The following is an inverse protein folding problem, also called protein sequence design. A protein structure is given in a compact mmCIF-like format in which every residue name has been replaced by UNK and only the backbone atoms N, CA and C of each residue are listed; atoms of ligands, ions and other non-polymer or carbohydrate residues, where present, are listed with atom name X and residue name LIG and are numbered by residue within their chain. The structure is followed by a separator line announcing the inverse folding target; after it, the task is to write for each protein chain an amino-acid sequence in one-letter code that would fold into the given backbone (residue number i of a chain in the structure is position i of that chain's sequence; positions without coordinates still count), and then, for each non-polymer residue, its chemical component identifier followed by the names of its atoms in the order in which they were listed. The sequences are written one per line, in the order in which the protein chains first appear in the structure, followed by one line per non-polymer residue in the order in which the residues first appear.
data_IF_708770132737
#
_entry.id   IF_708770132737
#
_cell.length_a   1.000
_cell.length_b   1.000
_cell.length_c   1.000
_cell.angle_alpha   90.00
_cell.angle_beta   90.00
_cell.angle_gamma   90.00
#
_symmetry.space_group_name_H-M   'P 1'
#
loop_
_entity.id
_entity.type
_entity.pdbx_description
1 polymer ?
#
# COMPACT_ATOMS: atom_id res chain seq x y z
N UNK A 1 40.54 3.44 -9.38
CA UNK A 1 39.80 3.59 -8.33
C UNK A 1 38.91 4.72 -9.41
N UNK A 2 37.80 5.15 -9.69
CA UNK A 2 36.75 5.29 -10.31
C UNK A 2 36.05 6.15 -8.74
N UNK A 3 36.13 8.10 -9.45
CA UNK A 3 35.51 9.14 -8.42
C UNK A 3 33.83 9.59 -9.23
N UNK A 4 33.35 9.78 -8.52
CA UNK A 4 32.22 10.57 -8.81
C UNK A 4 32.04 11.94 -7.81
N UNK A 5 32.06 13.05 -8.54
CA UNK A 5 31.32 14.49 -7.66
C UNK A 5 30.35 14.87 -7.39
N UNK A 6 29.68 15.01 -6.79
CA UNK A 6 28.49 15.75 -6.41
C UNK A 6 28.51 16.80 -5.72
N UNK A 7 28.19 18.00 -6.32
CA UNK A 7 28.24 19.36 -5.33
C UNK A 7 26.59 19.74 -5.54
N UNK A 8 27.09 19.76 -3.80
CA UNK A 8 25.36 20.46 -3.28
C UNK A 8 25.00 21.77 -3.67
N UNK A 9 23.74 22.09 -3.73
CA UNK A 9 23.27 23.65 -4.23
C UNK A 9 22.91 24.64 -2.70
N UNK A 10 22.83 23.28 -1.66
CA UNK A 10 22.46 24.04 -0.49
C UNK A 10 22.71 22.96 0.69
N UNK A 11 23.04 23.42 1.87
CA UNK A 11 23.47 22.13 2.82
C UNK A 11 22.47 21.90 3.43
N UNK A 12 21.18 22.40 3.28
CA UNK A 12 20.03 21.03 3.62
C UNK A 12 20.16 19.95 2.30
N UNK A 13 20.43 20.09 1.32
CA UNK A 13 20.71 18.77 0.53
C UNK A 13 21.24 17.89 1.00
N UNK A 14 22.67 18.36 1.58
CA UNK A 14 23.64 17.50 2.45
C UNK A 14 22.78 16.66 3.31
N UNK A 15 22.39 17.40 4.47
CA UNK A 15 21.64 16.73 5.74
C UNK A 15 20.60 16.34 5.55
N UNK A 16 19.85 16.22 4.51
CA UNK A 16 18.74 15.39 3.66
C UNK A 16 18.98 14.37 3.16
N UNK A 17 20.21 14.13 2.57
CA UNK A 17 20.74 13.04 1.63
C UNK A 17 21.03 12.21 2.69
N UNK A 18 22.32 12.51 3.38
CA UNK A 18 23.09 11.78 4.69
C UNK A 18 22.17 11.21 5.57
N UNK A 19 21.14 11.51 6.34
CA UNK A 19 20.02 11.59 7.11
C UNK A 19 20.68 11.44 8.19
N UNK A 20 20.07 11.05 9.23
CA UNK A 20 21.05 10.60 10.89
C UNK A 20 21.70 10.13 10.77
N UNK A 21 23.19 10.41 11.31
CA UNK A 21 24.52 9.79 11.55
C UNK A 21 25.05 8.78 10.00
N UNK A 22 24.40 9.57 8.99
CA UNK A 22 24.65 9.24 7.48
C UNK A 22 24.16 7.47 7.25
N UNK A 23 22.91 7.22 7.83
CA UNK A 23 22.33 6.32 7.72
C UNK A 23 21.97 5.76 6.11
N UNK A 24 21.41 6.68 5.07
CA UNK A 24 21.01 6.59 3.68
C UNK A 24 22.45 6.69 3.08
N UNK A 25 23.41 6.72 3.10
CA UNK A 25 24.56 7.08 2.35
C UNK A 25 25.01 5.48 2.69
N UNK A 26 25.43 4.69 4.02
CA UNK A 26 25.44 3.92 4.33
C UNK A 26 25.02 2.59 3.58
N UNK A 27 23.38 2.81 3.35
CA UNK A 27 22.99 1.86 2.90
C UNK A 27 23.44 2.02 1.08
N UNK A 28 23.76 3.10 0.65
CA UNK A 28 23.85 2.90 -0.78
C UNK A 28 25.59 2.16 -0.46
N UNK A 29 26.64 2.52 0.40
CA UNK A 29 27.55 1.79 0.15
C UNK A 29 28.04 0.80 0.22
N UNK A 30 27.02 -0.25 1.50
CA UNK A 30 26.66 -1.61 1.48
C UNK A 30 26.50 -2.25 0.38
N UNK A 31 25.36 -1.65 -0.38
CA UNK A 31 24.52 -2.22 -1.73
C UNK A 31 25.67 -2.10 -2.39
N UNK A 32 26.26 -0.97 -3.10
CA UNK A 32 27.12 -1.35 -4.31
C UNK A 32 28.80 -1.15 -3.92
N UNK A 33 29.30 -1.44 -2.50
CA UNK A 33 30.55 -1.75 -2.27
C UNK A 33 31.07 -0.92 -2.61
N UNK A 34 30.69 0.57 -2.59
CA UNK A 34 31.60 2.01 -2.87
C UNK A 34 31.59 2.66 -1.36
N UNK A 35 32.48 3.55 -1.42
CA UNK A 35 32.83 4.40 -0.14
C UNK A 35 32.26 5.75 -0.66
N UNK A 36 31.41 6.59 0.30
CA UNK A 36 30.98 7.55 0.33
C UNK A 36 31.65 8.84 1.11
N UNK A 37 32.10 9.82 0.63
CA UNK A 37 32.54 10.50 1.90
C UNK A 37 32.43 12.28 1.38
N UNK A 38 31.88 12.85 2.58
CA UNK A 38 31.09 14.48 2.52
C UNK A 38 32.25 15.19 2.72
N UNK A 39 32.58 16.33 1.87
CA UNK A 39 33.83 17.01 2.20
C UNK A 39 32.64 18.74 1.86
N UNK A 40 32.14 18.60 2.48
CA UNK A 40 31.34 20.32 2.91
C UNK A 40 30.07 20.28 2.35
N UNK A 41 30.43 21.45 1.02
CA UNK A 41 29.31 21.35 -0.18
C UNK A 41 29.70 20.51 -1.33
N UNK A 42 30.51 19.38 -0.98
CA UNK A 42 30.05 18.29 -2.09
C UNK A 42 30.36 16.66 -1.60
N UNK A 43 30.25 15.71 -2.25
CA UNK A 43 30.17 14.68 -1.74
C UNK A 43 31.14 13.77 -3.04
N UNK A 44 31.72 12.52 -2.21
CA UNK A 44 32.46 12.12 -3.66
C UNK A 44 32.38 10.80 -3.33
N UNK A 45 32.07 9.55 -4.18
CA UNK A 45 31.74 8.51 -4.33
C UNK A 45 32.86 7.50 -5.02
N UNK A 46 33.56 7.05 -4.52
CA UNK A 46 35.00 6.07 -5.01
C UNK A 46 34.89 4.28 -5.32
N UNK A 47 34.81 4.00 -5.96
CA UNK A 47 34.83 2.50 -6.11
C UNK A 47 35.18 1.55 -7.54
N UNK A 48 34.97 0.82 -7.72
CA UNK A 48 34.84 0.46 -9.20
C UNK A 48 34.04 1.11 -9.79
N UNK A 49 34.42 1.12 -11.46
CA UNK A 49 33.77 2.29 -12.21
C UNK A 49 31.91 1.59 -12.27
N UNK A 50 31.87 0.87 -12.58
CA UNK A 50 29.96 -0.36 -12.64
C UNK A 50 29.17 0.69 -11.67
N UNK A 51 29.87 0.53 -10.75
CA UNK A 51 29.44 0.23 -9.39
C UNK A 51 29.44 1.59 -8.62
N UNK A 52 30.39 2.49 -9.19
CA UNK A 52 30.23 4.32 -8.81
C UNK A 52 29.14 4.46 -9.74
N UNK A 53 28.82 4.47 -10.95
CA UNK A 53 27.57 4.76 -11.83
C UNK A 53 26.29 4.33 -11.45
N UNK A 54 25.89 3.39 -10.53
CA UNK A 54 24.76 2.48 -10.38
C UNK A 54 25.15 4.02 -8.87
N UNK A 55 25.44 3.80 -7.77
CA UNK A 55 25.60 4.53 -6.59
C UNK A 55 25.34 6.03 -6.64
N UNK A 56 26.03 6.84 -8.18
CA UNK A 56 25.53 7.71 -8.06
C UNK A 56 24.15 8.16 -8.67
N UNK A 57 23.77 7.52 -9.93
CA UNK A 57 22.33 7.49 -10.52
C UNK A 57 21.56 7.28 -9.17
N UNK A 58 21.37 6.19 -8.11
CA UNK A 58 20.93 6.85 -6.70
C UNK A 58 20.94 7.82 -6.03
N UNK A 59 22.03 8.27 -6.08
CA UNK A 59 21.94 9.68 -5.07
C UNK A 59 21.35 10.42 -5.69
N UNK A 60 21.60 10.78 -7.36
CA UNK A 60 20.76 12.12 -8.10
C UNK A 60 19.22 11.49 -8.11
N UNK A 61 18.86 10.45 -8.48
CA UNK A 61 17.30 10.19 -8.03
C UNK A 61 16.87 10.86 -6.04
N UNK A 62 17.52 10.48 -5.74
CA UNK A 62 17.75 11.03 -4.08
C UNK A 62 17.27 12.61 -4.11
N UNK A 63 18.38 13.32 -4.61
CA UNK A 63 18.34 14.68 -4.53
C UNK A 63 17.20 15.54 -5.46
N UNK A 64 16.79 14.26 -6.70
CA UNK A 64 15.69 14.88 -7.41
C UNK A 64 14.33 15.16 -6.23
N UNK A 65 14.36 13.79 -5.77
CA UNK A 65 12.90 13.58 -4.22
C UNK A 65 13.28 15.03 -3.67
N UNK A 66 14.60 14.88 -2.86
CA UNK A 66 14.59 16.46 -1.81
C UNK A 66 14.47 17.28 -2.34
N UNK A 67 14.90 17.76 -3.96
CA UNK A 67 14.34 19.29 -4.33
C UNK A 67 13.20 19.19 -4.21
N UNK A 68 11.81 18.14 -4.75
CA UNK A 68 10.92 18.08 -4.90
C UNK A 68 10.08 18.16 -3.25
N UNK A 69 10.90 18.33 -2.03
CA UNK A 69 10.16 18.60 -0.84
C UNK A 69 9.96 17.07 -0.37
N UNK A 70 10.30 16.36 -0.84
CA UNK A 70 10.14 14.64 -0.14
C UNK A 70 11.16 14.65 1.07
N UNK A 71 10.77 14.11 1.99
CA UNK A 71 11.84 13.67 3.11
C UNK A 71 12.05 12.02 3.01
N UNK A 72 13.66 11.53 3.08
CA UNK A 72 13.98 10.17 2.39
C UNK A 72 13.99 9.71 4.21
N UNK A 73 13.87 8.59 3.69
CA UNK A 73 14.09 7.65 5.18
C UNK A 73 14.70 6.07 4.15
N UNK A 74 15.24 5.08 4.75
CA UNK A 74 15.72 3.75 4.34
C UNK A 74 14.55 3.17 3.41
N UNK A 75 13.37 3.17 3.59
CA UNK A 75 12.16 2.91 2.23
C UNK A 75 12.45 3.68 1.54
N UNK A 76 12.17 4.69 0.98
CA UNK A 76 12.66 5.57 -0.01
C UNK A 76 14.21 5.30 -0.67
N UNK A 77 15.16 5.35 0.30
CA UNK A 77 16.44 4.51 -0.13
C UNK A 77 16.59 3.35 -1.13
N UNK A 78 16.45 2.50 -0.01
CA UNK A 78 16.20 1.27 -1.10
C UNK A 78 15.29 1.35 -2.52
N UNK A 79 14.02 1.60 -2.14
CA UNK A 79 13.16 1.73 -3.32
C UNK A 79 13.85 2.47 -4.64
N UNK A 80 14.84 3.67 -4.32
CA UNK A 80 15.65 3.89 -5.41
C UNK A 80 16.41 2.93 -6.06
N UNK A 81 16.92 2.72 -5.26
CA UNK A 81 18.18 1.84 -5.40
C UNK A 81 17.29 0.64 -6.36
N UNK A 82 16.57 -0.06 -5.94
CA UNK A 82 16.07 -1.06 -6.80
C UNK A 82 15.46 -0.48 -7.81
N UNK A 83 15.00 0.38 -8.29
CA UNK A 83 14.85 1.01 -9.74
C UNK A 83 15.81 1.10 -10.22
N UNK A 84 16.95 1.75 -10.13
CA UNK A 84 18.36 1.88 -10.55
C UNK A 84 18.74 0.26 -11.08
N UNK A 85 18.83 -0.54 -10.11
CA UNK A 85 19.51 -2.13 -10.52
C UNK A 85 18.80 -2.60 -11.51
N UNK A 86 17.07 -1.95 -11.30
CA UNK A 86 16.33 -2.44 -12.95
C UNK A 86 16.37 -1.81 -13.99
N UNK A 87 16.72 -0.43 -13.53
CA UNK A 87 17.16 0.11 -15.27
C UNK A 87 16.16 1.25 -15.35
N UNK A 88 15.33 1.44 -14.20
CA UNK A 88 14.11 2.26 -14.20
C UNK A 88 14.22 3.48 -13.57
N UNK A 89 15.39 4.09 -14.07
CA UNK A 89 15.95 5.57 -12.91
C UNK A 89 15.41 6.53 -13.04
N UNK A 90 14.59 6.54 -14.57
CA UNK A 90 13.77 7.86 -14.87
C UNK A 90 12.58 7.64 -14.26
N UNK A 91 12.07 6.76 -14.08
CA UNK A 91 10.79 6.72 -12.62
C UNK A 91 11.05 7.32 -11.80
N UNK A 92 12.34 7.41 -10.91
CA UNK A 92 12.50 8.00 -9.55
C UNK A 92 11.40 9.76 -9.70
N UNK A 93 11.80 10.38 -10.57
CA UNK A 93 11.26 11.58 -10.20
C UNK A 93 9.50 11.41 -10.19
N UNK A 94 8.73 10.97 -10.95
CA UNK A 94 7.53 10.34 -10.45
C UNK A 94 7.02 9.31 -9.14
N UNK A 95 8.22 8.98 -8.14
CA UNK A 95 7.68 9.23 -6.71
C UNK A 95 7.29 10.34 -5.97
N UNK A 96 7.69 11.59 -6.58
CA UNK A 96 7.47 12.53 -5.71
C UNK A 96 5.76 13.15 -6.12
N UNK A 97 5.07 12.92 -5.25
CA UNK A 97 3.39 12.60 -5.64
C UNK A 97 2.94 13.20 -4.60
N UNK A 98 1.71 14.00 -5.12
CA UNK A 98 0.92 15.14 -3.99
C UNK A 98 0.58 14.04 -2.85
N UNK A 99 0.58 14.97 -1.79
CA UNK A 99 -0.16 14.47 -0.39
C UNK A 99 -1.64 14.07 -0.90
N UNK A 100 -1.36 12.81 -0.26
CA UNK A 100 -3.54 12.36 -0.34
C UNK A 100 -4.17 12.99 0.55
N UNK A 101 -4.10 12.31 1.66
CA UNK A 101 -4.31 13.09 2.93
C UNK A 101 -3.18 13.74 3.80
N UNK A 102 -3.80 14.30 5.39
CA UNK A 102 -3.25 14.21 6.33
C UNK A 102 -3.40 13.43 7.71
N UNK A 103 -2.80 12.67 7.88
CA UNK A 103 -2.93 12.21 9.53
C UNK A 103 -3.30 12.97 10.57
N UNK A 104 -4.06 12.41 11.67
CA UNK A 104 -4.20 12.65 12.77
C UNK A 104 -3.18 13.35 13.36
N UNK A 105 -1.57 12.55 13.38
CA UNK A 105 -0.49 13.28 13.93
C UNK A 105 0.30 13.80 13.07
N UNK A 106 -0.28 14.46 11.89
CA UNK A 106 0.16 15.83 11.12
C UNK A 106 1.17 14.62 10.21
N UNK A 107 1.24 13.47 9.60
CA UNK A 107 2.11 12.76 8.86
C UNK A 107 1.17 13.15 7.44
N UNK A 108 1.85 13.19 6.40
CA UNK A 108 1.34 13.21 5.11
C UNK A 108 1.49 11.92 4.59
N UNK A 109 0.34 11.14 4.22
CA UNK A 109 0.11 9.98 3.43
C UNK A 109 0.16 10.04 1.92
N UNK A 110 1.42 9.39 1.44
CA UNK A 110 1.77 9.59 -0.04
C UNK A 110 1.97 8.34 -0.17
N UNK A 111 2.05 7.60 -2.10
CA UNK A 111 2.42 7.07 -2.50
C UNK A 111 3.97 6.54 -2.29
N UNK A 112 4.40 5.65 -2.06
CA UNK A 112 5.89 5.34 -1.68
C UNK A 112 6.48 4.44 -2.84
N UNK A 113 5.51 3.39 -3.36
CA UNK A 113 6.30 2.82 -4.47
C UNK A 113 5.20 3.46 -6.09
N UNK A 114 5.78 3.05 -7.46
CA UNK A 114 5.18 3.68 -8.36
C UNK A 114 4.01 2.45 -8.68
N UNK A 115 3.47 0.85 -7.84
CA UNK A 115 2.35 0.65 -8.14
C UNK A 115 1.87 1.01 -6.84
N UNK A 116 1.81 1.89 -6.07
CA UNK A 116 0.89 2.67 -5.00
C UNK A 116 0.43 3.65 -5.90
N UNK A 117 1.40 4.16 -6.67
CA UNK A 117 1.49 5.59 -7.38
C UNK A 117 -0.24 5.28 -8.66
N UNK A 118 0.31 4.65 -9.11
CA UNK A 118 -0.73 3.78 -10.15
C UNK A 118 -1.47 3.44 -9.47
N UNK A 119 -2.21 3.05 -8.52
CA UNK A 119 -3.19 2.38 -7.73
C UNK A 119 -3.62 3.73 -7.11
N UNK A 120 -3.43 4.49 -6.62
CA UNK A 120 -4.09 5.84 -6.26
C UNK A 120 -4.46 6.64 -7.43
N UNK A 121 -3.58 7.09 -8.34
CA UNK A 121 -4.33 7.41 -10.05
C UNK A 121 -5.21 6.69 -10.14
N UNK A 122 -5.33 5.35 -10.39
CA UNK A 122 -6.48 4.67 -11.08
C UNK A 122 -7.51 4.89 -10.35
N UNK A 123 -7.71 4.68 -8.83
CA UNK A 123 -8.75 5.40 -7.75
C UNK A 123 -9.48 6.62 -8.19
N UNK A 124 -8.52 7.19 -8.24
CA UNK A 124 -8.82 8.66 -8.69
C UNK A 124 -9.69 8.75 -10.17
N UNK A 125 -9.39 8.02 -11.36
CA UNK A 125 -9.68 8.42 -12.47
C UNK A 125 -11.17 6.80 -12.81
N UNK A 126 -11.40 6.49 -11.94
CA UNK A 126 -12.09 5.14 -12.22
C UNK A 126 -13.50 5.09 -11.00
N UNK A 127 -14.46 4.18 -11.61
CA UNK A 127 -15.40 4.05 -10.51
C UNK A 127 -15.57 2.54 -10.16
N UNK A 128 -14.95 2.06 -10.60
CA UNK A 128 -14.28 0.23 -9.54
C UNK A 128 -12.88 -0.09 -9.77
N UNK A 129 -12.20 -0.16 -9.30
CA UNK A 129 -11.24 -0.28 -9.22
C UNK A 129 -10.51 -1.72 -8.09
N UNK A 130 -10.08 -2.61 -8.57
CA UNK A 130 -9.75 -3.79 -7.86
C UNK A 130 -8.20 -3.73 -7.66
N UNK A 131 -7.42 -3.42 -6.35
CA UNK A 131 -6.22 -3.55 -5.86
C UNK A 131 -6.04 -4.93 -5.15
N UNK A 132 -5.27 -5.70 -6.03
CA UNK A 132 -4.76 -7.55 -5.59
C UNK A 132 -3.07 -7.20 -5.68
N UNK A 133 -2.74 -8.31 -4.76
CA UNK A 133 -1.25 -8.31 -4.67
C UNK A 133 -0.62 -9.18 -3.59
N UNK A 134 0.42 -8.95 -2.85
CA UNK A 134 0.61 -9.24 -1.11
C UNK A 134 0.45 -8.94 -0.52
N UNK A 135 0.34 -8.78 0.17
CA UNK A 135 0.26 -8.09 1.97
C UNK A 135 1.55 -7.28 2.03
N UNK A 136 0.74 -5.79 2.99
CA UNK A 136 1.78 -5.16 3.44
C UNK A 136 2.22 -4.24 1.74
N UNK A 137 1.28 -4.39 0.79
CA UNK A 137 1.56 -3.49 -0.50
C UNK A 137 0.93 -1.98 0.09
N UNK A 138 0.15 -1.35 1.51
CA UNK A 138 -0.71 -0.68 1.58
C UNK A 138 -2.21 -0.44 0.75
N UNK A 139 -2.90 -1.41 0.21
CA UNK A 139 -3.80 -1.72 -0.46
C UNK A 139 -4.83 -1.02 0.16
N UNK A 140 -5.23 -1.71 1.50
CA UNK A 140 -6.45 -1.13 2.06
C UNK A 140 -6.21 0.30 2.72
N UNK A 141 -4.85 0.43 3.10
CA UNK A 141 -4.60 1.87 3.84
C UNK A 141 -4.78 3.02 3.13
N UNK A 142 -4.13 2.87 1.78
CA UNK A 142 -4.30 3.64 0.33
C UNK A 142 -5.92 3.73 0.24
N UNK A 143 -6.34 2.94 -0.11
CA UNK A 143 -7.85 3.13 -0.30
C UNK A 143 -8.52 4.32 0.85
N UNK A 144 -8.54 3.71 2.23
CA UNK A 144 -9.07 4.39 3.00
C UNK A 144 -8.53 6.23 3.17
N UNK A 145 -7.49 6.21 2.51
CA UNK A 145 -7.08 7.58 2.21
C UNK A 145 -7.72 8.25 1.55
N UNK A 146 -7.96 7.67 0.49
CA UNK A 146 -8.44 7.94 -1.16
C UNK A 146 -9.85 8.24 -0.81
N UNK A 147 -10.66 7.32 0.20
CA UNK A 147 -11.80 7.62 0.56
C UNK A 147 -12.09 9.11 1.36
N UNK A 148 -11.09 9.06 2.44
CA UNK A 148 -11.08 10.08 3.48
C UNK A 148 -11.01 11.27 2.70
N UNK A 149 -10.34 11.62 2.00
CA UNK A 149 -10.14 12.74 0.63
C UNK A 149 -11.21 12.97 -0.04
N UNK A 150 -11.94 11.86 -0.15
CA UNK A 150 -13.15 12.15 -1.31
C UNK A 150 -14.38 12.85 -0.06
N UNK A 151 -14.44 11.80 1.12
CA UNK A 151 -15.40 12.68 1.74
C UNK A 151 -15.41 13.66 2.55
N UNK A 152 -13.70 14.35 2.69
CA UNK A 152 -13.33 15.94 2.85
C UNK A 152 -13.57 16.98 2.26
N UNK A 153 -12.98 16.68 0.69
CA UNK A 153 -13.92 17.43 -0.26
C UNK A 153 -15.22 17.26 -1.03
N UNK A 154 -16.40 16.56 0.08
CA UNK A 154 -17.59 16.43 -0.66
C UNK A 154 -18.06 15.71 -2.09
N UNK A 155 -17.00 14.93 -2.25
CA UNK A 155 -17.38 14.58 -3.50
C UNK A 155 -18.20 13.45 -3.47
N UNK A 156 -17.66 12.76 -1.76
CA UNK A 156 -19.14 11.81 -1.70
C UNK A 156 -19.44 11.95 -0.03
N UNK A 157 -20.46 11.54 0.30
CA UNK A 157 -21.57 11.78 1.39
C UNK A 157 -20.63 11.02 2.68
N UNK A 158 -20.64 9.76 2.39
CA UNK A 158 -20.98 8.56 2.67
C UNK A 158 -19.14 7.43 2.73
N UNK A 159 -18.42 7.25 3.66
CA UNK A 159 -17.55 5.90 3.50
C UNK A 159 -18.03 4.79 4.43
N UNK A 160 -18.25 3.85 3.34
CA UNK A 160 -18.82 2.35 3.38
C UNK A 160 -17.32 1.16 3.50
N UNK A 161 -17.03 0.56 4.70
CA UNK A 161 -15.56 -0.18 4.41
C UNK A 161 -16.61 -1.97 4.73
N UNK A 162 -16.43 -2.16 4.02
CA UNK A 162 -16.72 -4.00 4.30
C UNK A 162 -15.64 -5.05 4.23
N UNK A 163 -15.82 -5.96 4.79
CA UNK A 163 -14.92 -7.14 4.70
C UNK A 163 -15.71 -8.69 4.92
N UNK A 164 -15.44 -9.61 4.40
CA UNK A 164 -16.23 -11.26 4.57
C UNK A 164 -15.99 -11.20 5.61
N UNK A 165 -17.05 -11.59 6.53
CA UNK A 165 -16.60 -12.72 8.14
C UNK A 165 -16.29 -13.91 7.48
N UNK A 166 -14.92 -14.17 7.51
CA UNK A 166 -14.49 -15.78 6.98
C UNK A 166 -13.46 -16.00 8.53
N UNK A 167 -13.85 -16.73 9.06
CA UNK A 167 -13.94 -18.19 9.82
C UNK A 167 -12.59 -18.45 9.53
N UNK A 168 -11.67 -17.85 10.29
CA UNK A 168 -10.12 -18.48 9.59
C UNK A 168 -9.82 -19.81 10.87
N UNK A 169 -9.96 -20.70 9.86
CA UNK A 169 -10.32 -22.53 10.95
C UNK A 169 -11.41 -22.39 12.75
N UNK A 170 -11.88 -20.98 12.85
CA UNK A 170 -12.84 -21.23 14.34
C UNK A 170 -14.15 -20.45 14.07
N UNK A 171 -14.93 -21.61 13.83
CA UNK A 171 -16.42 -21.15 13.77
C UNK A 171 -16.81 -20.02 14.44
N UNK A 172 -17.61 -19.14 13.79
CA UNK A 172 -18.46 -17.92 15.06
C UNK A 172 -19.04 -18.14 15.79
N UNK A 173 -19.10 -19.61 16.26
CA UNK A 173 -20.14 -19.72 17.22
C UNK A 173 -19.13 -20.28 18.66
N UNK A 174 -18.15 -20.35 18.47
CA UNK A 174 -17.47 -20.01 19.66
C UNK A 174 -16.96 -19.19 20.45
N UNK A 175 -17.49 -17.99 19.64
CA UNK A 175 -17.05 -16.56 20.24
C UNK A 175 -18.19 -15.94 21.27
N UNK A 176 -17.88 -15.49 22.31
CA UNK A 176 -18.82 -14.99 23.25
C UNK A 176 -19.66 -13.80 22.51
N UNK A 177 -20.75 -13.36 23.03
CA UNK A 177 -21.43 -12.12 22.14
C UNK A 177 -22.43 -12.34 20.98
N UNK A 178 -22.80 -11.03 20.28
CA UNK A 178 -23.88 -11.08 19.59
C UNK A 178 -23.32 -11.11 18.43
N UNK A 179 -23.64 -10.96 17.05
CA UNK A 179 -22.93 -11.12 15.98
C UNK A 179 -21.84 -10.20 15.47
N UNK A 180 -22.47 -9.02 15.94
CA UNK A 180 -21.34 -7.73 15.47
C UNK A 180 -20.67 -8.05 16.77
N UNK A 181 -20.73 -8.23 17.70
CA UNK A 181 -19.10 -8.45 18.54
C UNK A 181 -18.54 -9.29 18.44
N UNK A 182 -18.62 -10.83 17.80
CA UNK A 182 -18.50 -11.53 16.84
C UNK A 182 -17.44 -11.01 15.34
N UNK A 183 -17.91 -10.06 14.93
CA UNK A 183 -17.30 -9.59 13.76
C UNK A 183 -16.19 -8.64 13.78
N UNK A 184 -16.63 -7.74 15.03
CA UNK A 184 -16.13 -7.10 15.40
C UNK A 184 -13.88 -6.95 15.10
N UNK A 185 -13.80 -7.81 15.69
CA UNK A 185 -11.90 -7.93 15.88
C UNK A 185 -11.26 -8.34 14.37
N UNK A 186 -12.09 -8.43 13.15
CA UNK A 186 -12.06 -8.76 11.72
C UNK A 186 -11.96 -7.29 10.93
N UNK A 187 -12.80 -6.15 12.16
CA UNK A 187 -13.23 -5.04 10.96
C UNK A 187 -12.27 -4.32 11.98
N UNK A 188 -11.27 -4.43 12.74
CA UNK A 188 -10.63 -3.88 13.18
C UNK A 188 -9.33 -3.24 12.43
N UNK A 189 -8.43 -4.00 11.85
CA UNK A 189 -7.47 -2.78 10.44
C UNK A 189 -8.17 -1.82 9.95
N UNK A 190 -9.11 -2.30 9.65
CA UNK A 190 -10.17 -0.96 9.30
C UNK A 190 -10.10 0.47 9.58
N UNK A 191 -11.34 -0.03 10.99
CA UNK A 191 -10.87 1.12 12.42
C UNK A 191 -9.68 1.78 12.15
N UNK A 192 -8.42 0.65 12.43
CA UNK A 192 -6.92 1.40 12.63
C UNK A 192 -6.85 2.95 11.37
N UNK A 193 -7.12 2.55 10.07
CA UNK A 193 -6.42 3.21 9.38
C UNK A 193 -7.68 4.41 9.04
N UNK A 194 -8.50 4.43 9.62
CA UNK A 194 -9.67 5.74 9.28
C UNK A 194 -9.31 6.10 11.07
N UNK A 195 -8.89 5.67 12.19
CA UNK A 195 -8.33 6.39 13.50
C UNK A 195 -6.96 7.18 12.88
N UNK A 196 -6.23 6.43 12.24
CA UNK A 196 -5.05 7.42 11.90
C UNK A 196 -5.45 8.51 11.24
N UNK A 197 -6.18 8.64 10.58
CA UNK A 197 -6.76 9.72 9.18
C UNK A 197 -7.70 10.75 9.81
N UNK A 198 -8.50 10.41 10.73
CA UNK A 198 -9.49 11.25 11.06
C UNK A 198 -9.35 11.49 12.96
N UNK A 199 -8.78 10.66 13.31
CA UNK A 199 -9.16 10.44 14.91
C UNK A 199 -9.74 9.75 15.37
N UNK A 200 -10.61 9.25 16.41
CA UNK A 200 -10.99 8.90 17.20
C UNK A 200 -12.28 9.26 17.70
N UNK A 201 -12.60 10.13 17.59
CA UNK A 201 -13.43 11.41 17.84
C UNK A 201 -14.31 11.87 17.15
N UNK A 202 -13.32 12.00 15.28
CA UNK A 202 -14.01 12.64 14.17
C UNK A 202 -14.79 11.13 13.94
N UNK A 203 -14.27 10.41 14.23
CA UNK A 203 -14.71 9.00 13.61
C UNK A 203 -15.84 8.30 14.03
N UNK A 204 -15.69 8.56 15.73
CA UNK A 204 -17.07 8.30 16.49
C UNK A 204 -18.57 9.36 15.78
N UNK A 205 -17.92 10.67 15.99
CA UNK A 205 -19.33 11.60 15.08
C UNK A 205 -19.87 11.13 13.76
N UNK A 206 -18.74 10.57 13.01
CA UNK A 206 -18.94 10.15 11.77
C UNK A 206 -20.25 9.24 11.82
N UNK A 207 -19.30 7.76 12.42
CA UNK A 207 -20.30 6.55 12.72
C UNK A 207 -21.40 7.17 13.07
N UNK A 208 -21.56 7.85 14.08
CA UNK A 208 -23.11 8.39 14.67
C UNK A 208 -24.20 9.12 14.17
N UNK A 209 -23.55 9.32 12.93
CA UNK A 209 -24.00 9.99 11.98
C UNK A 209 -24.87 9.80 10.60
N UNK A 210 -23.90 8.29 10.78
CA UNK A 210 -24.27 7.31 9.58
C UNK A 210 -23.47 7.72 8.02
N UNK A 211 -22.32 8.69 8.54
CA UNK A 211 -21.15 8.88 6.79
C UNK A 211 -20.69 7.89 7.14
N UNK A 212 -20.23 7.32 8.16
CA UNK A 212 -19.34 5.71 8.24
C UNK A 212 -19.45 5.12 8.52
N UNK A 213 -19.38 4.28 7.77
CA UNK A 213 -20.13 2.70 8.43
C UNK A 213 -19.27 1.60 7.94
N UNK A 214 -18.96 0.64 9.03
CA UNK A 214 -17.68 -0.44 8.73
C UNK A 214 -18.42 -1.76 8.98
N UNK A 215 -18.75 -2.33 8.42
CA UNK A 215 -19.87 -3.41 8.72
C UNK A 215 -19.66 -4.85 7.74
N UNK A 216 -20.06 -5.90 8.25
CA UNK A 216 -20.00 -6.94 7.33
C UNK A 216 -20.42 -7.31 6.41
N UNK A 217 -19.34 -8.01 4.47
CA UNK A 217 -20.08 -7.91 4.03
C UNK A 217 -21.63 -8.43 3.61
N UNK A 218 -21.99 -9.27 4.46
CA UNK A 218 -23.70 -9.72 4.65
C UNK A 218 -24.41 -8.35 4.39
N UNK A 219 -24.33 -7.11 5.08
CA UNK A 219 -25.15 -6.39 5.46
C UNK A 219 -25.53 -5.56 4.12
N UNK A 220 -24.06 -5.76 3.15
CA UNK A 220 -24.35 -4.71 1.81
C UNK A 220 -26.14 -5.25 1.33
N UNK A 221 -26.25 -6.68 1.38
CA UNK A 221 -27.26 -7.35 0.72
C UNK A 221 -29.10 -6.35 0.76
N UNK A 222 -29.23 -6.36 -0.38
CA UNK A 222 -30.30 -5.33 -0.45
C UNK A 222 -30.44 -3.91 -0.96
N UNK A 223 -29.19 -3.68 -0.48
CA UNK A 223 -29.04 -2.00 -0.33
C UNK A 223 -28.51 -1.53 -2.06
N UNK A 224 -28.75 -0.12 -2.08
CA UNK A 224 -28.22 0.81 -3.03
C UNK A 224 -27.59 1.65 -2.48
N UNK A 225 -26.18 1.76 -2.71
CA UNK A 225 -24.88 2.68 -2.10
C UNK A 225 -24.69 3.75 -3.09
N UNK A 226 -25.55 5.02 -3.00
CA UNK A 226 -25.56 6.13 -3.51
C UNK A 226 -24.75 6.86 -3.06
N UNK A 227 -24.38 8.10 -3.35
CA UNK A 227 -23.10 8.90 -3.21
C UNK A 227 -22.02 8.42 -2.15
N UNK A 228 -21.35 7.20 -2.52
CA UNK A 228 -20.93 6.44 -1.03
C UNK A 228 -19.42 6.04 -2.13
N UNK A 229 -18.37 5.87 -0.82
CA UNK A 229 -16.65 5.88 -0.96
C UNK A 229 -16.92 4.33 -0.48
N UNK A 230 -16.91 3.15 -1.46
CA UNK A 230 -17.40 1.77 -0.87
C UNK A 230 -15.82 1.37 -1.13
N UNK A 231 -15.45 0.10 0.11
CA UNK A 231 -14.26 -0.50 0.41
C UNK A 231 -14.61 -1.94 0.31
N UNK A 232 -13.99 -2.97 -0.10
CA UNK A 232 -14.41 -4.15 0.03
C UNK A 232 -12.58 -4.29 0.20
N UNK A 233 -12.61 -5.04 1.62
CA UNK A 233 -11.33 -5.17 1.99
C UNK A 233 -11.38 -7.07 1.94
N UNK A 234 -10.49 -7.36 1.59
CA UNK A 234 -9.70 -9.40 2.29
C UNK A 234 -10.66 -9.72 1.06
N UNK A 235 -11.00 -8.83 0.02
CA UNK A 235 -12.02 -9.97 -0.98
C UNK A 235 -11.55 -11.11 -2.02
N UNK A 236 -10.39 -11.84 -1.39
CA UNK A 236 -10.23 -13.06 -2.26
C UNK A 236 -11.04 -14.23 -0.96
N UNK A 237 -11.29 -13.97 0.26
CA UNK A 237 -12.27 -15.11 0.71
C UNK A 237 -13.85 -14.66 0.62
N UNK A 238 -14.04 -13.88 -0.58
CA UNK A 238 -15.94 -13.64 -1.07
C UNK A 238 -15.72 -14.98 -1.98
N UNK A 239 -17.25 -15.42 -1.93
CA UNK A 239 -17.53 -15.99 -2.94
C UNK A 239 -17.52 -15.51 -4.24
N UNK A 240 -17.95 -15.96 -5.63
CA UNK A 240 -18.55 -15.34 -6.54
C UNK A 240 -19.88 -14.76 -6.39
N UNK A 241 -20.57 -15.35 -5.93
CA UNK A 241 -22.22 -14.48 -5.69
C UNK A 241 -21.98 -13.56 -4.60
N UNK A 242 -21.41 -13.89 -3.71
CA UNK A 242 -20.83 -12.71 -2.32
C UNK A 242 -20.05 -11.50 -3.12
N UNK A 243 -19.20 -11.90 -3.99
CA UNK A 243 -18.63 -10.92 -5.07
C UNK A 243 -19.77 -9.91 -6.14
N UNK A 244 -20.25 -10.63 -7.00
CA UNK A 244 -21.21 -10.34 -7.39
C UNK A 244 -22.44 -9.38 -6.78
N UNK A 245 -22.98 -9.91 -5.47
CA UNK A 245 -23.73 -9.04 -4.88
C UNK A 245 -23.35 -7.94 -4.46
N UNK A 246 -21.84 -7.94 -4.20
CA UNK A 246 -21.25 -6.62 -3.73
C UNK A 246 -21.17 -5.75 -4.93
N UNK A 247 -20.73 -5.84 -5.73
CA UNK A 247 -20.77 -5.14 -6.50
C UNK A 247 -21.85 -4.40 -7.56
N UNK A 248 -23.24 -5.38 -7.58
CA UNK A 248 -24.02 -4.86 -7.80
C UNK A 248 -24.76 -3.59 -6.83
N UNK A 249 -24.23 -3.09 -5.54
CA UNK A 249 -24.84 -2.36 -4.60
C UNK A 249 -24.48 -0.87 -5.49
N UNK A 250 -23.73 -1.04 -6.16
CA UNK A 250 -22.72 0.82 -6.60
C UNK A 250 -23.94 1.34 -6.96
N UNK A 251 -24.25 2.43 -6.50
CA UNK A 251 -25.41 3.77 -6.63
C UNK A 251 -24.78 4.82 -7.80
N UNK A 252 -25.50 5.86 -7.66
CA UNK A 252 -25.20 6.65 -8.42
C UNK A 252 -23.93 7.76 -7.89
N UNK A 253 -23.07 8.25 -8.29
CA UNK A 253 -22.13 9.05 -7.39
C UNK A 253 -20.96 8.57 -6.82
N UNK A 254 -21.59 7.01 -6.63
CA UNK A 254 -20.59 6.18 -5.67
C UNK A 254 -19.22 5.69 -6.64
N UNK A 255 -18.31 5.28 -5.91
CA UNK A 255 -16.78 4.50 -6.31
C UNK A 255 -16.44 3.50 -5.42
N UNK A 256 -16.26 2.10 -5.89
CA UNK A 256 -15.72 0.93 -5.24
C UNK A 256 -14.36 0.59 -5.57
N UNK A 257 -13.93 0.56 -4.27
CA UNK A 257 -12.51 -0.39 -4.34
C UNK A 257 -12.30 -1.41 -3.88
N UNK A 258 -12.16 -2.41 -4.48
CA UNK A 258 -12.15 -3.82 -3.86
C UNK A 258 -10.23 -3.82 -3.74
N UNK A 259 -9.79 -4.81 -2.51
CA UNK A 259 -8.85 -4.88 -1.74
C UNK A 259 -8.70 -6.66 -1.88
N UNK A 260 -7.52 -7.30 -2.02
CA UNK A 260 -7.43 -8.59 -1.61
C UNK A 260 -5.94 -9.35 -1.96
N UNK A 261 -5.67 -10.30 -1.42
CA UNK A 261 -4.01 -10.69 -1.73
C UNK A 261 -4.87 -12.21 -2.15
N UNK A 262 -4.63 -12.55 -3.53
CA UNK A 262 -5.41 -14.03 -4.09
C UNK A 262 -4.38 -15.23 -3.85
N UNK A 263 -3.11 -14.99 -3.30
CA UNK A 263 -2.42 -16.04 -2.48
C UNK A 263 -2.76 -16.23 -0.93
N UNK A 264 -3.92 -15.42 -0.31
CA UNK A 264 -4.04 -15.65 0.88
C UNK A 264 -5.64 -16.33 0.79
N UNK A 265 -5.74 -17.41 0.34
CA UNK A 265 -7.65 -17.47 0.32
C UNK A 265 -7.48 -18.68 1.24
N UNK A 266 -8.65 -18.30 2.20
CA UNK A 266 -9.59 -18.87 3.39
C UNK A 266 -10.31 -19.64 3.41
N UNK A 267 -10.63 -19.57 2.43
CA UNK A 267 -11.98 -20.34 1.81
C UNK A 267 -12.43 -21.78 2.33
N UNK A 268 -13.21 -22.21 2.66
CA UNK A 268 -13.23 -23.87 2.89
C UNK A 268 -12.74 -24.11 1.71
N UNK A 269 -12.50 -25.68 1.42
CA UNK A 269 -12.34 -26.64 0.25
C UNK A 269 -13.24 -26.90 -0.69
N UNK A 270 -12.94 -26.55 -1.81
CA UNK A 270 -13.47 -26.16 -3.30
C UNK A 270 -14.56 -25.36 -3.70
N UNK A 271 -14.58 -24.10 -2.84
CA UNK A 271 -14.87 -23.06 -2.77
C UNK A 271 -13.87 -22.14 -3.63
N UNK A 272 -14.66 -21.32 -4.52
CA UNK A 272 -14.34 -20.33 -5.38
C UNK A 272 -13.69 -19.01 -5.08
N UNK A 273 -12.45 -18.55 -5.36
CA UNK A 273 -12.83 -17.37 -4.87
C UNK A 273 -13.19 -16.12 -6.25
N UNK A 274 -14.14 -15.46 -5.44
CA UNK A 274 -15.14 -14.55 -6.26
C UNK A 274 -13.96 -12.81 -6.75
N UNK A 275 -13.20 -13.14 -6.09
CA UNK A 275 -11.81 -11.81 -6.43
C UNK A 275 -11.14 -12.40 -7.59
N UNK A 276 -10.71 -13.87 -7.53
CA UNK A 276 -10.42 -14.44 -8.76
C UNK A 276 -11.34 -14.43 -10.27
N UNK A 277 -12.23 -14.53 -9.95
CA UNK A 277 -13.38 -14.94 -10.84
C UNK A 277 -13.74 -13.13 -11.49
N UNK A 278 -13.87 -12.70 -10.83
CA UNK A 278 -14.47 -10.63 -10.89
C UNK A 278 -13.39 -10.25 -11.63
N UNK A 279 -12.22 -10.29 -11.27
CA UNK A 279 -10.81 -9.74 -12.21
C UNK A 279 -10.66 -10.58 -13.53
N UNK A 280 -11.66 -11.71 -13.79
CA UNK A 280 -11.09 -12.12 -15.21
C UNK A 280 -12.43 -11.61 -15.93
N UNK A 281 -13.68 -11.65 -15.37
CA UNK A 281 -14.96 -11.53 -16.35
C UNK A 281 -15.06 -9.83 -16.42
N UNK A 282 -14.38 -9.19 -15.64
CA UNK A 282 -14.66 -7.55 -15.38
C UNK A 282 -13.63 -6.76 -15.83
N UNK A 283 -12.85 -7.53 -16.87
CA UNK A 283 -11.24 -7.02 -17.57
C UNK A 283 -11.65 -6.19 -19.02
N UNK A 284 -12.55 -6.19 -19.03
CA UNK A 284 -13.30 -6.04 -20.73
C UNK A 284 -14.01 -4.72 -20.61
N UNK A 285 -14.86 -4.12 -19.22
CA UNK A 285 -15.55 -3.51 -18.57
C UNK A 285 -15.06 -2.13 -18.58
N UNK A 286 -15.24 -0.93 -19.16
CA UNK A 286 -15.19 0.37 -19.40
C UNK A 286 -15.01 0.96 -17.46
N UNK A 287 -14.45 1.59 -17.24
CA UNK A 287 -14.64 2.05 -16.02
C UNK A 287 -14.14 1.12 -14.79
N UNK A 288 -13.50 -0.19 -15.28
CA UNK A 288 -13.33 -0.62 -13.91
C UNK A 288 -11.83 -1.58 -14.15
N UNK A 289 -11.48 -1.22 -13.59
CA UNK A 289 -9.48 -1.33 -13.57
C UNK A 289 -8.72 -2.37 -12.25
N UNK A 290 -8.08 -2.78 -12.87
CA UNK A 290 -7.26 -3.74 -11.65
C UNK A 290 -5.68 -3.17 -11.83
N UNK A 291 -5.59 -3.13 -10.90
CA UNK A 291 -4.36 -2.82 -10.29
C UNK A 291 -3.35 -4.03 -9.54
N UNK A 292 -2.28 -4.39 -9.89
CA UNK A 292 -1.62 -5.80 -9.80
C UNK A 292 -0.33 -4.81 -8.94
N UNK A 293 0.05 -5.35 -7.75
CA UNK A 293 1.34 -4.98 -6.68
C UNK A 293 1.81 -6.35 -6.74
N UNK A 294 3.48 -6.05 -6.77
CA UNK A 294 4.15 -7.04 -6.63
C UNK A 294 5.45 -6.90 -5.27
N UNK A 295 5.98 -8.03 -5.00
CA UNK A 295 7.00 -8.01 -4.05
C UNK A 295 8.00 -6.82 -3.55
N UNK A 296 7.91 -5.76 -4.81
CA UNK A 296 8.37 -4.74 -4.60
C UNK A 296 7.81 -3.58 -4.06
N UNK A 297 6.60 -3.86 -4.09
CA UNK A 297 5.24 -2.62 -3.56
C UNK A 297 5.22 -3.01 -2.13
N UNK A 298 6.03 -4.37 -1.86
CA UNK A 298 5.55 -4.53 0.04
C UNK A 298 6.57 -3.48 0.82
N UNK A 299 5.35 -2.51 1.67
CA UNK A 299 6.51 -1.65 2.35
C UNK A 299 6.00 -2.40 4.03
N UNK A 300 7.63 -2.78 4.41
CA UNK A 300 7.75 -3.23 5.60
C UNK A 300 8.87 -3.21 6.74
N UNK A 301 8.84 -2.80 7.47
CA UNK A 301 10.29 -3.27 8.23
C UNK A 301 10.96 -4.45 7.75
N UNK A 302 12.32 -4.24 8.24
CA UNK A 302 12.95 -4.82 6.97
C UNK A 302 13.17 -6.25 7.73
N UNK A 303 13.08 -5.99 9.19
CA UNK A 303 13.06 -7.04 9.98
C UNK A 303 12.07 -8.10 9.84
N UNK A 304 10.80 -7.86 9.80
CA UNK A 304 9.56 -8.54 8.88
C UNK A 304 9.55 -9.16 8.05
N UNK A 305 10.36 -8.37 6.62
CA UNK A 305 10.91 -9.19 5.53
C UNK A 305 11.66 -10.43 5.89
N UNK A 306 12.62 -10.05 6.82
CA UNK A 306 13.52 -10.89 6.67
C UNK A 306 12.92 -11.90 7.69
N UNK A 307 12.12 -11.85 8.51
CA UNK A 307 11.23 -13.05 8.81
C UNK A 307 11.03 -13.89 8.17
N UNK A 308 9.84 -13.49 7.25
CA UNK A 308 8.91 -13.72 6.57
C UNK A 308 9.59 -14.70 5.45
N UNK A 309 10.70 -14.03 4.57
CA UNK A 309 11.76 -15.22 3.94
C UNK A 309 12.43 -16.29 4.77
N UNK A 310 12.78 -16.19 5.94
CA UNK A 310 13.50 -17.47 6.53
C UNK A 310 11.95 -18.40 7.04
N UNK A 311 11.03 -18.00 7.36
CA UNK A 311 9.76 -19.07 7.61
C UNK A 311 9.86 -19.71 5.86
N UNK A 312 9.46 -19.08 4.85
CA UNK A 312 9.53 -19.58 3.39
C UNK A 312 10.55 -20.48 2.90
N UNK A 313 11.67 -20.03 3.13
CA UNK A 313 12.54 -20.96 3.14
C UNK A 313 12.74 -22.72 3.97
N UNK A 314 12.37 -21.86 5.36
CA UNK A 314 12.35 -23.26 5.69
C UNK A 314 11.01 -24.03 5.72
N UNK A 315 9.94 -23.36 5.24
CA UNK A 315 8.57 -24.67 4.75
C UNK A 315 9.30 -25.14 2.89
N UNK A 316 9.93 -24.28 2.37
CA UNK A 316 10.48 -25.22 1.38
C UNK A 316 11.33 -26.38 1.60
N UNK A 317 11.86 -26.19 2.58
CA UNK A 317 13.06 -27.58 3.14
C UNK A 317 12.19 -28.59 3.63
N UNK A 318 11.26 -28.64 3.94
CA UNK A 318 10.72 -29.81 4.54
C UNK A 318 9.25 -30.31 4.03
N UNK A 319 8.97 -29.45 2.00
CA UNK A 319 8.53 -30.10 1.43
C UNK A 319 8.75 -31.00 0.23
N UNK A 320 10.09 -30.72 0.29
CA UNK A 320 10.93 -31.94 0.00
C UNK A 320 10.86 -33.51 0.21
N UNK A 321 10.12 -34.09 -0.61
CA UNK A 321 10.20 -35.77 0.14
C UNK A 321 10.98 -36.33 -0.10
N UNK A 322 11.10 -36.90 1.54
CA UNK A 322 12.47 -37.93 1.63
C UNK A 322 12.02 -39.00 0.87
N UNK A 323 13.05 -39.26 -0.30
CA UNK A 323 13.54 -40.49 -1.17
C UNK A 323 13.69 -41.57 -0.56
#
# INVERSE_FOLDING_TARGET
MYEYTLNFERMEQAIGLFGNFDENMRIIENEYGVSVVNRGNSMKICGEPEKVSLAAKAVEGLVMLLNKGEQLNEQNVRYCISLVNEGADDRIPSLASDCICITMSGKPVKPKTLGQKKYVDTIKNNTIVFGVGPAGTGKTYLAVAMAVKAFRAKEVTRIILTRPAVEAGEKLGFLPGDLQQKVDPYLRPLYDALFDMLGADNFQKCQEKGSIEVAPLAYMRGRTLDDSFIILDEAQNTTPEQMKMFLTRLGFNSKIVVTGDITQIDLPDGKKSGLKEAVKILKDIPDIVTVRFTEKDVVRHRLVQDIIKAYEKYGEKNIKPKK
#
